data_IF_431526273218
#
_entry.id   IF_431526273218
#
_cell.length_a   1.000
_cell.length_b   1.000
_cell.length_c   1.000
_cell.angle_alpha   90.00
_cell.angle_beta   90.00
_cell.angle_gamma   90.00
#
_symmetry.space_group_name_H-M   'P 1'
#
loop_
_entity.id
_entity.type
_entity.pdbx_description
1 polymer ?
#
# COMPACT_ATOMS: atom_id res chain seq x y z
N UNK A 1 47.69 -34.68 35.47
CA UNK A 1 47.14 -33.89 35.43
C UNK A 1 46.70 -32.90 34.10
N UNK A 2 47.76 -32.99 33.04
CA UNK A 2 47.23 -32.11 32.01
C UNK A 2 46.68 -32.31 30.76
N UNK A 3 45.78 -33.81 30.97
CA UNK A 3 44.75 -34.24 29.76
C UNK A 3 43.29 -33.49 30.40
N UNK A 4 43.06 -33.10 31.31
CA UNK A 4 42.09 -32.63 32.19
C UNK A 4 41.72 -30.82 31.55
N UNK A 5 42.94 -30.55 31.67
CA UNK A 5 42.43 -29.11 31.34
C UNK A 5 42.72 -28.90 29.31
N UNK A 6 43.25 -29.85 29.55
CA UNK A 6 42.90 -29.56 28.00
C UNK A 6 41.09 -29.64 27.25
N UNK A 7 41.18 -31.24 28.19
CA UNK A 7 39.31 -30.85 27.50
C UNK A 7 38.57 -29.94 28.10
N UNK A 8 38.66 -29.20 29.72
CA UNK A 8 37.90 -27.97 29.57
C UNK A 8 38.37 -26.73 28.81
N UNK A 9 39.15 -26.69 28.23
CA UNK A 9 39.80 -25.29 27.47
C UNK A 9 38.64 -25.63 25.95
N UNK A 10 39.22 -27.22 25.40
CA UNK A 10 38.41 -27.08 24.25
C UNK A 10 36.81 -27.25 24.17
N UNK A 11 36.26 -27.59 25.58
CA UNK A 11 34.60 -26.92 26.16
C UNK A 11 34.19 -25.12 26.53
N UNK A 12 35.24 -24.93 27.03
CA UNK A 12 34.84 -23.37 26.63
C UNK A 12 35.22 -22.81 25.31
N UNK A 13 36.17 -22.90 24.78
CA UNK A 13 36.04 -22.59 22.91
C UNK A 13 34.70 -23.16 22.51
N UNK A 14 34.35 -24.18 22.79
CA UNK A 14 33.08 -24.78 21.93
C UNK A 14 32.17 -23.95 22.43
N UNK A 15 31.68 -23.78 23.66
CA UNK A 15 30.67 -22.50 24.38
C UNK A 15 30.82 -21.38 23.96
N UNK A 16 31.43 -20.96 23.71
CA UNK A 16 32.04 -19.67 22.94
C UNK A 16 31.83 -19.36 21.47
N UNK A 17 31.64 -20.49 21.09
CA UNK A 17 32.04 -20.57 19.30
C UNK A 17 30.03 -20.45 19.52
N UNK A 18 29.78 -21.57 20.08
CA UNK A 18 27.71 -21.99 20.45
C UNK A 18 27.33 -19.73 20.66
N UNK A 19 27.39 -19.61 21.84
CA UNK A 19 26.80 -17.92 21.57
C UNK A 19 27.04 -16.80 20.94
N UNK A 20 27.51 -17.35 19.83
CA UNK A 20 27.92 -16.52 18.46
C UNK A 20 27.18 -16.82 17.91
N UNK A 21 26.41 -17.83 17.00
CA UNK A 21 25.38 -18.16 16.54
C UNK A 21 23.56 -17.12 17.16
N UNK A 22 23.61 -15.88 17.65
CA UNK A 22 22.30 -15.49 17.66
C UNK A 22 22.31 -14.88 15.97
N UNK A 23 21.54 -15.67 15.63
CA UNK A 23 21.23 -15.29 14.17
C UNK A 23 20.55 -13.84 13.83
N UNK A 24 21.24 -12.65 13.45
CA UNK A 24 21.02 -11.35 13.70
C UNK A 24 19.75 -10.88 13.53
N UNK A 25 18.88 -10.74 14.35
CA UNK A 25 17.02 -10.81 14.11
C UNK A 25 17.59 -9.29 12.98
N UNK A 26 16.67 -9.73 11.90
CA UNK A 26 15.94 -8.75 10.79
C UNK A 26 15.39 -8.02 11.22
N UNK A 27 16.62 -6.50 10.41
CA UNK A 27 16.15 -5.18 11.34
C UNK A 27 15.76 -4.03 9.92
N UNK A 28 13.96 -3.78 9.90
CA UNK A 28 13.62 -2.85 9.25
C UNK A 28 13.94 -1.18 9.93
N UNK A 29 14.61 -0.73 9.11
CA UNK A 29 14.50 0.62 9.48
C UNK A 29 14.53 1.12 11.34
N UNK A 30 15.38 0.59 11.71
CA UNK A 30 15.93 0.11 13.01
C UNK A 30 14.99 -0.55 13.79
N UNK A 31 13.91 -0.91 13.32
CA UNK A 31 13.06 -2.00 14.17
C UNK A 31 13.31 -3.61 13.70
N UNK A 32 13.37 -4.37 15.06
CA UNK A 32 13.60 -5.57 14.92
C UNK A 32 12.19 -6.52 14.48
N UNK A 33 12.38 -7.14 12.91
CA UNK A 33 11.34 -7.79 12.31
C UNK A 33 11.27 -9.21 13.51
N UNK A 34 10.00 -9.37 13.96
CA UNK A 34 9.62 -11.14 14.91
C UNK A 34 9.15 -11.60 13.40
N UNK A 35 10.09 -12.77 13.68
CA UNK A 35 10.12 -14.01 12.75
C UNK A 35 9.02 -14.86 13.00
N UNK A 36 8.01 -14.47 13.72
CA UNK A 36 6.47 -15.25 13.84
C UNK A 36 5.62 -14.54 12.76
N UNK A 37 6.38 -12.89 12.41
CA UNK A 37 5.13 -12.25 11.41
C UNK A 37 5.56 -12.65 9.94
N UNK A 38 4.61 -12.60 9.32
CA UNK A 38 5.15 -13.37 7.90
C UNK A 38 4.76 -11.98 6.81
N UNK A 39 4.30 -10.91 7.82
CA UNK A 39 3.91 -10.00 6.82
C UNK A 39 4.60 -8.58 7.62
N UNK A 40 5.15 -7.76 6.88
CA UNK A 40 5.64 -6.64 7.24
C UNK A 40 6.15 -5.48 6.25
N UNK A 41 6.67 -4.19 6.24
CA UNK A 41 7.11 -3.28 5.57
C UNK A 41 7.13 -2.01 6.65
N UNK A 42 7.72 -1.17 5.77
CA UNK A 42 8.07 0.47 5.98
C UNK A 42 7.02 1.26 4.90
N UNK A 43 6.25 2.30 5.94
CA UNK A 43 5.71 3.26 5.08
C UNK A 43 6.83 4.38 5.65
N UNK A 44 6.87 5.25 4.52
CA UNK A 44 7.61 6.30 4.26
C UNK A 44 7.52 7.39 3.73
N UNK A 45 8.31 8.26 3.97
CA UNK A 45 8.01 9.51 3.61
C UNK A 45 8.60 9.84 2.10
N UNK A 46 8.31 10.18 0.60
CA UNK A 46 8.77 10.33 -0.42
C UNK A 46 9.89 11.64 -0.36
N UNK A 47 9.85 12.49 0.11
CA UNK A 47 10.48 13.71 0.31
C UNK A 47 12.03 13.52 1.17
N UNK A 48 11.74 12.81 2.21
CA UNK A 48 12.57 12.83 3.58
C UNK A 48 13.19 11.21 3.51
N UNK A 49 12.54 10.63 3.25
CA UNK A 49 12.88 8.89 3.35
C UNK A 49 12.42 8.39 4.61
N UNK A 50 12.09 9.05 5.67
CA UNK A 50 11.93 9.12 6.80
C UNK A 50 10.49 7.98 7.21
N UNK A 51 11.05 6.95 7.64
CA UNK A 51 9.57 6.60 8.22
C UNK A 51 8.16 7.15 8.98
N UNK A 52 7.27 7.03 8.32
CA UNK A 52 6.18 7.46 8.75
C UNK A 52 5.38 7.03 10.02
N UNK A 53 5.44 7.70 11.19
CA UNK A 53 4.37 6.93 12.54
C UNK A 53 2.89 7.13 12.17
N UNK A 54 2.31 5.75 12.68
CA UNK A 54 0.79 5.95 13.33
C UNK A 54 0.11 5.72 12.33
N UNK A 55 0.50 5.66 10.81
CA UNK A 55 -0.06 5.03 9.93
C UNK A 55 -1.35 3.36 10.14
N UNK A 56 -2.33 3.30 9.68
CA UNK A 56 -3.36 2.09 9.66
C UNK A 56 -2.77 1.01 9.25
N UNK A 57 -2.53 0.14 8.92
CA UNK A 57 -2.32 -0.89 8.05
C UNK A 57 -2.83 -2.25 8.13
N UNK A 58 -3.57 -2.43 7.06
CA UNK A 58 -4.53 -3.75 7.29
C UNK A 58 -4.58 -4.84 5.70
N UNK A 59 -5.06 -5.94 6.27
CA UNK A 59 -4.89 -7.20 5.24
C UNK A 59 -6.31 -7.39 4.84
N UNK A 60 -7.24 -6.45 5.63
CA UNK A 60 -8.59 -6.55 5.33
C UNK A 60 -8.95 -7.19 6.54
N UNK A 61 -8.33 -8.23 7.44
CA UNK A 61 -8.67 -8.89 8.70
C UNK A 61 -8.56 -8.31 9.66
N UNK A 62 -7.11 -7.73 9.66
CA UNK A 62 -5.86 -7.36 11.06
C UNK A 62 -5.29 -6.23 10.58
N UNK A 63 -5.94 -5.18 11.65
CA UNK A 63 -5.35 -4.03 11.65
C UNK A 63 -4.05 -3.89 12.46
N UNK A 64 -2.76 -3.38 12.16
CA UNK A 64 -1.85 -2.85 13.05
C UNK A 64 -1.70 -1.16 12.50
N UNK A 65 -0.73 -0.47 13.18
CA UNK A 65 -0.12 0.68 13.11
C UNK A 65 1.64 0.79 13.03
N UNK A 66 1.77 1.96 11.75
CA UNK A 66 3.33 1.56 12.47
C UNK A 66 3.71 2.15 13.14
N UNK A 67 5.43 1.65 13.17
CA UNK A 67 5.85 2.26 14.95
C UNK A 67 6.44 3.82 14.17
N UNK A 68 7.06 4.27 15.68
CA UNK A 68 8.06 5.18 15.75
C UNK A 68 8.85 5.55 14.18
N UNK A 69 9.61 4.18 13.57
CA UNK A 69 10.27 4.20 12.74
C UNK A 69 9.79 3.73 11.43
N UNK A 70 8.48 4.22 11.10
CA UNK A 70 7.38 3.61 10.19
C UNK A 70 7.07 2.20 9.60
N UNK A 71 7.62 1.27 10.80
CA UNK A 71 7.57 0.06 9.91
C UNK A 71 6.00 -0.55 10.98
N UNK A 72 5.74 -1.41 9.71
CA UNK A 72 4.14 -2.35 10.79
C UNK A 72 4.83 -3.95 10.41
N UNK A 73 4.42 -5.08 11.18
CA UNK A 73 4.36 -6.20 11.04
C UNK A 73 3.39 -6.77 12.04
N UNK A 74 2.71 -8.26 11.39
CA UNK A 74 1.96 -8.53 12.14
C UNK A 74 2.16 -10.15 11.30
N UNK A 75 0.95 -11.08 11.69
CA UNK A 75 0.79 -12.19 11.32
C UNK A 75 -0.49 -11.87 10.22
N UNK A 76 -0.19 -11.70 8.82
CA UNK A 76 -1.64 -11.73 7.58
C UNK A 76 -2.57 -13.18 7.87
N UNK A 77 -3.80 -12.55 7.82
CA UNK A 77 -5.07 -13.48 8.24
C UNK A 77 -4.74 -15.03 6.44
N UNK A 78 -5.47 -15.97 7.46
CA UNK A 78 -5.40 -16.92 6.08
C UNK A 78 -6.15 -16.63 4.77
N UNK A 79 -6.87 -15.76 4.69
CA UNK A 79 -8.02 -15.08 3.35
C UNK A 79 -6.99 -13.82 2.71
N UNK A 80 -5.88 -13.24 3.43
CA UNK A 80 -5.52 -12.28 3.11
C UNK A 80 -4.97 -12.78 1.70
N UNK A 81 -4.70 -11.51 0.74
CA UNK A 81 -4.29 -11.73 -0.34
C UNK A 81 -3.87 -10.44 -0.66
N UNK A 82 -3.75 -9.19 0.01
CA UNK A 82 -2.92 -8.27 -0.16
C UNK A 82 -3.04 -7.61 1.11
N UNK A 83 -2.00 -6.53 0.87
CA UNK A 83 -2.04 -5.48 2.69
C UNK A 83 -2.35 -3.89 1.40
N UNK A 84 -2.74 -3.08 2.07
CA UNK A 84 -3.27 -2.11 2.22
C UNK A 84 -2.93 -1.06 3.35
N UNK A 85 -2.54 0.29 3.47
CA UNK A 85 -2.66 1.44 4.30
C UNK A 85 -3.98 2.15 4.10
N UNK A 86 -4.28 2.75 5.44
CA UNK A 86 -5.49 4.30 5.33
C UNK A 86 -4.85 5.19 5.36
N UNK A 87 -4.86 6.50 4.55
CA UNK A 87 -3.80 7.54 4.16
C UNK A 87 -3.65 8.43 5.06
N UNK A 88 -3.04 9.09 5.40
CA UNK A 88 -3.28 10.12 6.53
C UNK A 88 -3.23 11.86 5.40
N UNK A 89 -3.90 12.10 6.77
CA UNK A 89 -4.43 13.56 6.23
C UNK A 89 -3.33 14.58 5.52
N UNK A 90 -2.20 13.99 5.76
CA UNK A 90 -0.73 14.54 5.27
C UNK A 90 -0.24 14.82 4.51
N UNK A 91 -0.59 13.46 3.97
CA UNK A 91 -0.25 13.03 2.55
C UNK A 91 -0.80 12.89 1.26
N UNK A 92 -0.25 12.46 -0.03
CA UNK A 92 -0.99 12.12 -0.76
C UNK A 92 -0.76 10.42 -1.17
N UNK A 93 -1.67 9.52 -2.03
CA UNK A 93 -1.08 8.05 -2.31
C UNK A 93 -0.14 8.23 -3.61
N UNK A 94 0.59 7.52 -3.50
CA UNK A 94 1.58 7.46 -4.48
C UNK A 94 0.91 6.94 -5.95
N UNK A 95 1.00 7.60 -7.42
CA UNK A 95 -0.16 6.72 -8.77
C UNK A 95 0.93 5.42 -9.07
N UNK A 96 0.30 4.66 -9.95
CA UNK A 96 0.74 4.06 -10.71
C UNK A 96 1.36 4.55 -11.58
N UNK A 97 2.77 4.25 -12.16
CA UNK A 97 3.00 5.31 -13.40
C UNK A 97 2.48 4.89 -14.72
N UNK A 98 1.80 4.21 -14.85
CA UNK A 98 1.00 3.53 -16.48
C UNK A 98 -0.74 3.96 -16.19
N UNK A 99 -1.22 3.38 -15.11
CA UNK A 99 -2.70 3.13 -15.17
C UNK A 99 -3.02 4.77 -14.09
N UNK A 100 -2.23 5.53 -13.63
CA UNK A 100 -2.21 6.57 -12.92
C UNK A 100 -3.00 6.06 -11.98
N UNK A 101 -3.31 5.33 -11.71
CA UNK A 101 -4.66 5.02 -10.36
C UNK A 101 -3.72 4.46 -8.80
N UNK A 102 -4.28 4.91 -7.93
CA UNK A 102 -4.04 5.22 -6.55
C UNK A 102 -3.43 3.86 -6.51
N UNK A 103 -1.63 4.03 -5.84
CA UNK A 103 -1.51 2.50 -5.33
C UNK A 103 -1.24 2.69 -3.69
N UNK A 104 -2.44 2.33 -3.32
CA UNK A 104 -2.36 2.56 -1.21
C UNK A 104 -3.00 0.66 -1.38
N UNK A 105 -2.26 -0.19 -1.87
CA UNK A 105 -2.30 -1.66 -1.57
C UNK A 105 -1.17 -2.01 -2.35
N UNK A 106 -0.69 -3.11 -1.86
CA UNK A 106 0.59 -4.12 -2.49
C UNK A 106 0.11 -5.06 -3.66
N UNK A 107 0.46 -4.35 -4.78
CA UNK A 107 0.33 -4.96 -5.99
C UNK A 107 1.42 -6.76 -6.02
N UNK A 108 1.58 -6.75 -5.20
CA UNK A 108 2.14 -8.70 -5.22
C UNK A 108 1.03 -9.08 -3.97
N UNK A 109 0.32 -10.69 -4.13
CA UNK A 109 -0.50 -11.47 -3.25
C UNK A 109 0.88 -11.62 -2.39
N UNK A 110 0.37 -11.83 -1.29
CA UNK A 110 0.81 -12.43 -0.07
C UNK A 110 0.99 -13.56 -0.51
N UNK A 111 2.47 -14.36 -0.06
CA UNK A 111 2.92 -15.45 -0.17
C UNK A 111 3.02 -16.30 1.59
N UNK A 112 1.86 -16.59 2.22
CA UNK A 112 2.26 -17.21 3.63
C UNK A 112 2.93 -18.05 4.17
N UNK A 113 3.77 -18.51 3.29
CA UNK A 113 4.25 -19.90 3.35
C UNK A 113 5.76 -19.19 4.23
N UNK A 114 6.11 -17.96 3.66
CA UNK A 114 7.63 -17.16 3.58
C UNK A 114 7.11 -15.66 4.10
N UNK A 115 7.96 -14.99 4.86
CA UNK A 115 8.16 -13.19 5.04
C UNK A 115 8.25 -12.89 3.74
N UNK A 116 6.68 -11.79 3.97
CA UNK A 116 6.75 -11.16 2.74
C UNK A 116 6.86 -9.41 3.37
N UNK A 117 7.75 -8.44 2.05
CA UNK A 117 8.05 -7.05 2.67
C UNK A 117 7.04 -6.36 1.64
N UNK A 118 6.26 -5.35 2.33
CA UNK A 118 5.83 -4.56 1.17
C UNK A 118 5.93 -3.58 2.08
N UNK A 119 6.62 -2.55 1.31
CA UNK A 119 6.48 -0.83 1.40
C UNK A 119 5.74 0.36 0.93
N UNK A 120 5.52 1.30 1.95
CA UNK A 120 4.34 2.20 1.07
C UNK A 120 5.62 3.44 0.78
N UNK A 121 5.19 4.07 -0.27
CA UNK A 121 6.20 5.62 -0.05
C UNK A 121 4.71 6.54 -0.30
N UNK A 122 4.47 7.40 0.71
CA UNK A 122 3.52 8.78 0.59
C UNK A 122 4.14 10.04 0.40
N UNK A 123 3.43 10.58 -0.79
CA UNK A 123 3.83 11.70 -0.91
C UNK A 123 3.54 13.31 0.26
N UNK A 124 4.31 13.79 1.21
CA UNK A 124 3.82 14.78 2.04
C UNK A 124 3.41 16.00 1.23
N UNK A 125 1.97 16.38 1.63
CA UNK A 125 1.55 17.59 1.69
C UNK A 125 1.82 18.80 1.80
N UNK A 126 1.58 20.27 1.58
CA UNK A 126 1.84 21.09 2.05
C UNK A 126 1.18 21.44 3.79
N UNK A 127 0.03 20.93 3.42
CA UNK A 127 -0.99 21.20 4.52
C UNK A 127 -1.55 20.25 4.59
N UNK A 128 -2.15 19.83 5.95
CA UNK A 128 -2.64 18.54 6.40
C UNK A 128 -4.13 18.88 5.71
N UNK A 129 -4.68 17.96 5.15
CA UNK A 129 -6.26 17.93 4.26
C UNK A 129 -7.09 17.83 5.11
N UNK A 130 -8.07 19.17 4.97
CA UNK A 130 -9.30 19.14 6.17
C UNK A 130 -10.39 18.84 5.24
N UNK A 131 -11.03 19.57 4.26
CA UNK A 131 -12.14 18.73 3.32
C UNK A 131 -11.76 18.50 1.85
N UNK A 132 -12.61 17.90 1.68
CA UNK A 132 -12.12 16.86 0.33
C UNK A 132 -13.52 16.78 -0.18
N UNK A 133 -13.51 16.49 -1.87
CA UNK A 133 -14.40 15.82 -2.40
C UNK A 133 -13.95 14.54 -3.02
N UNK A 134 -15.75 13.87 -2.79
CA UNK A 134 -15.75 12.12 -3.04
C UNK A 134 -16.37 12.16 -4.50
N UNK A 135 -16.02 11.92 -5.31
CA UNK A 135 -16.56 11.92 -6.12
C UNK A 135 -16.85 10.29 -6.94
N UNK A 136 -18.59 9.79 -6.61
CA UNK A 136 -18.84 8.85 -6.68
C UNK A 136 -19.51 7.87 -7.92
N UNK A 137 -18.91 6.67 -8.52
CA UNK A 137 -18.66 6.38 -9.87
C UNK A 137 -19.94 5.17 -9.35
N UNK A 138 -21.52 5.08 -9.65
CA UNK A 138 -21.90 4.01 -9.34
C UNK A 138 -22.26 3.22 -10.71
N UNK A 139 -21.92 1.72 -10.07
CA UNK A 139 -22.14 1.01 -11.30
C UNK A 139 -22.12 1.23 -12.80
N UNK A 140 -21.12 1.22 -13.72
CA UNK A 140 -21.12 1.19 -15.18
C UNK A 140 -21.10 0.13 -15.45
N UNK A 141 -21.55 -0.56 -14.78
CA UNK A 141 -21.89 -2.25 -15.82
C UNK A 141 -21.08 -2.47 -17.06
N UNK A 142 -20.25 -2.01 -17.65
CA UNK A 142 -19.58 -2.65 -19.21
C UNK A 142 -19.63 -3.62 -19.57
N UNK A 143 -20.61 -4.57 -20.09
CA UNK A 143 -20.19 -5.93 -20.55
C UNK A 143 -19.44 -5.73 -21.66
N UNK A 144 -19.75 -4.92 -22.69
CA UNK A 144 -18.79 -4.68 -24.17
C UNK A 144 -17.87 -4.03 -24.11
N UNK A 145 -16.90 -4.08 -25.83
CA UNK A 145 -16.34 -3.11 -25.58
C UNK A 145 -16.31 -1.49 -26.16
N UNK A 146 -17.98 -1.96 -27.02
CA UNK A 146 -19.13 -0.73 -26.99
C UNK A 146 -19.13 0.32 -25.63
N UNK A 147 -19.90 -0.77 -24.76
CA UNK A 147 -19.84 -0.01 -23.07
C UNK A 147 -18.69 0.46 -23.09
N UNK A 148 -17.79 0.12 -23.09
CA UNK A 148 -16.63 0.62 -22.55
C UNK A 148 -16.12 2.10 -23.12
N UNK A 149 -15.98 1.66 -24.46
CA UNK A 149 -16.12 2.75 -25.85
C UNK A 149 -16.84 3.89 -25.05
N UNK A 150 -18.30 3.90 -24.92
CA UNK A 150 -19.10 4.70 -24.34
C UNK A 150 -18.39 5.88 -23.11
N UNK A 151 -18.32 4.58 -22.09
CA UNK A 151 -17.85 5.39 -20.63
C UNK A 151 -16.96 6.58 -20.96
N UNK A 152 -15.31 6.01 -21.79
CA UNK A 152 -14.43 6.42 -21.88
C UNK A 152 -14.84 7.68 -22.76
N UNK A 153 -15.39 7.91 -23.89
CA UNK A 153 -15.92 9.30 -24.49
C UNK A 153 -17.18 9.56 -24.57
N UNK A 154 -17.78 9.23 -24.06
CA UNK A 154 -19.22 9.97 -23.38
C UNK A 154 -19.21 10.65 -21.73
N UNK A 155 -18.84 9.34 -20.48
CA UNK A 155 -19.09 9.78 -19.21
C UNK A 155 -18.01 10.33 -18.59
N UNK A 156 -16.63 9.42 -18.91
CA UNK A 156 -15.73 10.17 -18.72
C UNK A 156 -15.39 11.75 -19.20
N UNK A 157 -15.21 12.02 -20.53
CA UNK A 157 -14.89 13.76 -20.76
C UNK A 157 -16.12 14.82 -20.17
N UNK A 158 -17.76 14.14 -19.37
CA UNK A 158 -18.24 15.15 -19.13
C UNK A 158 -18.00 15.16 -17.55
N UNK A 159 -17.98 14.25 -17.54
CA UNK A 159 -17.43 14.32 -15.75
C UNK A 159 -15.66 15.54 -15.70
N UNK A 160 -14.88 14.74 -16.21
CA UNK A 160 -13.69 15.56 -16.66
C UNK A 160 -14.02 17.09 -16.97
N UNK A 161 -14.95 17.37 -17.72
CA UNK A 161 -15.30 19.04 -17.64
C UNK A 161 -15.72 19.62 -16.74
N UNK A 162 -16.82 18.57 -15.85
CA UNK A 162 -17.65 19.13 -15.21
C UNK A 162 -16.59 19.76 -13.80
N UNK A 163 -15.67 18.98 -13.36
CA UNK A 163 -14.69 18.86 -12.59
C UNK A 163 -13.87 20.22 -12.52
N UNK A 164 -13.19 19.85 -14.23
CA UNK A 164 -12.48 21.00 -13.87
C UNK A 164 -13.41 22.89 -14.41
N UNK A 165 -14.57 22.57 -14.73
CA UNK A 165 -15.37 23.83 -14.66
C UNK A 165 -15.59 24.02 -13.26
N UNK A 166 -15.78 23.21 -12.34
CA UNK A 166 -16.29 23.44 -11.23
C UNK A 166 -15.02 24.24 -10.17
N UNK A 167 -13.85 23.77 -10.30
CA UNK A 167 -11.86 23.65 -9.75
C UNK A 167 -11.74 25.35 -10.04
N UNK A 168 -12.29 25.17 -11.53
CA UNK A 168 -12.05 26.36 -11.93
C UNK A 168 -12.67 28.14 -11.17
N UNK A 169 -13.70 27.59 -10.55
CA UNK A 169 -14.64 28.21 -9.68
C UNK A 169 -14.26 28.15 -8.21
N UNK A 170 -13.25 27.53 -7.89
CA UNK A 170 -12.62 27.33 -6.34
C UNK A 170 -13.76 25.91 -5.29
N UNK A 171 -14.40 25.42 -6.66
CA UNK A 171 -15.09 24.24 -6.03
C UNK A 171 -14.79 22.64 -6.61
N UNK A 172 -14.90 22.02 -5.38
CA UNK A 172 -14.97 20.44 -5.78
C UNK A 172 -12.77 20.42 -5.53
N UNK A 173 -12.88 20.83 -5.07
CA UNK A 173 -11.07 21.29 -5.05
C UNK A 173 -10.70 19.53 -4.11
N UNK A 174 -9.75 19.37 -4.21
CA UNK A 174 -9.08 18.14 -3.14
C UNK A 174 -10.05 16.30 -3.57
N UNK A 175 -10.05 16.68 -4.73
CA UNK A 175 -11.19 15.15 -5.60
C UNK A 175 -10.71 13.94 -5.62
N UNK A 176 -11.61 13.09 -4.96
CA UNK A 176 -10.49 11.46 -5.31
C UNK A 176 -12.16 10.90 -6.03
N UNK A 177 -11.72 9.93 -6.63
CA UNK A 177 -13.10 9.28 -7.31
C UNK A 177 -13.10 7.80 -6.34
N UNK A 178 -14.14 6.97 -6.00
CA UNK A 178 -14.33 5.61 -5.79
C UNK A 178 -15.06 4.92 -6.71
N UNK A 179 -15.13 4.15 -7.21
CA UNK A 179 -16.32 3.24 -7.86
C UNK A 179 -16.95 2.45 -6.51
N UNK A 180 -18.66 2.27 -6.65
CA UNK A 180 -19.33 1.77 -6.16
C UNK A 180 -19.19 0.26 -6.14
N UNK A 181 -19.00 -0.24 -7.31
CA UNK A 181 -19.04 -1.59 -7.43
C UNK A 181 -19.57 -1.84 -8.78
N UNK A 182 -19.67 -3.01 -9.62
CA UNK A 182 -20.13 -3.55 -11.24
C UNK A 182 -19.91 -2.70 -12.27
N UNK A 183 -18.29 -2.94 -12.31
CA UNK A 183 -18.12 -2.39 -13.08
C UNK A 183 -18.05 -2.63 -14.63
N UNK A 184 -17.67 -3.72 -14.53
CA UNK A 184 -17.85 -4.92 -15.72
C UNK A 184 -18.81 -6.01 -15.88
N UNK A 185 -19.85 -5.60 -15.18
CA UNK A 185 -21.24 -6.58 -15.04
C UNK A 185 -20.86 -7.92 -15.38
N UNK A 186 -20.56 -8.66 -14.63
CA UNK A 186 -19.82 -10.00 -14.79
C UNK A 186 -18.68 -10.66 -15.90
N UNK A 187 -18.25 -9.74 -16.42
CA UNK A 187 -17.53 -9.74 -17.72
C UNK A 187 -16.53 -9.26 -17.35
N UNK A 188 -15.47 -10.21 -16.71
CA UNK A 188 -13.71 -9.94 -16.35
C UNK A 188 -12.93 -10.06 -17.70
N UNK A 189 -13.48 -10.04 -18.82
CA UNK A 189 -12.59 -9.72 -19.72
C UNK A 189 -12.69 -7.98 -20.31
N UNK A 190 -13.37 -7.22 -19.37
CA UNK A 190 -13.18 -5.96 -19.51
C UNK A 190 -12.75 -4.92 -18.41
N UNK A 191 -12.10 -5.86 -17.46
CA UNK A 191 -11.60 -5.30 -16.31
C UNK A 191 -10.07 -4.47 -16.86
N UNK A 192 -9.43 -4.75 -17.75
CA UNK A 192 -8.12 -4.43 -18.45
C UNK A 192 -8.74 -3.36 -19.11
N UNK A 193 -10.01 -3.09 -20.41
CA UNK A 193 -10.01 -1.55 -20.56
C UNK A 193 -11.10 -0.92 -20.06
N UNK A 194 -11.48 -1.15 -18.75
CA UNK A 194 -11.96 -0.68 -17.70
C UNK A 194 -10.97 0.23 -16.60
N UNK A 195 -9.49 -0.60 -16.54
CA UNK A 195 -9.02 -0.05 -15.77
C UNK A 195 -8.19 1.22 -16.59
N UNK A 196 -8.16 1.09 -17.90
CA UNK A 196 -7.56 2.14 -18.86
C UNK A 196 -8.52 2.81 -19.22
N UNK A 197 -9.45 2.60 -19.42
CA UNK A 197 -10.62 3.93 -19.27
C UNK A 197 -10.65 4.86 -17.98
N UNK A 198 -10.74 4.32 -16.67
CA UNK A 198 -10.79 5.07 -15.42
C UNK A 198 -9.42 5.97 -15.35
N UNK A 199 -7.68 5.56 -15.97
CA UNK A 199 -7.06 6.08 -16.04
C UNK A 199 -6.86 7.89 -16.63
N UNK A 200 -7.85 7.49 -17.78
CA UNK A 200 -7.99 8.77 -18.00
C UNK A 200 -9.31 9.90 -17.45
N UNK A 201 -9.58 9.56 -16.67
CA UNK A 201 -9.98 10.87 -15.04
C UNK A 201 -8.86 11.07 -14.55
N UNK A 202 -9.19 12.30 -15.18
CA UNK A 202 -8.13 13.04 -14.36
C UNK A 202 -8.71 13.93 -12.92
N UNK A 203 -8.52 13.84 -11.69
CA UNK A 203 -8.54 14.90 -10.55
C UNK A 203 -7.12 15.60 -10.67
N UNK A 204 -7.39 16.67 -10.93
CA UNK A 204 -6.34 17.78 -10.81
C UNK A 204 -6.68 17.72 -8.92
N UNK A 205 -5.76 16.79 -8.58
CA UNK A 205 -5.30 17.45 -7.28
C UNK A 205 -4.44 18.77 -7.12
N UNK A 206 -4.88 19.64 -6.50
CA UNK A 206 -3.92 21.11 -6.22
C UNK A 206 -3.39 20.91 -5.23
#
# INVERSE_FOLDING_TARGET
>A
MMRIYRNIAFLIVAMTFMSAYVADAMKLNGTRIDKKNNLFGLVKDSRTGKGIAGVPVTDGYIFTVTDRNGVYQFVADEKCRNVYYTLPAEYKTALDPVTKLPLFYSTTPIDRSRQNRNDFVLEPLDAPEKDFTLVMIGDPQCKTDSDVHRFETETLPDLNRFMSESQAKGKYLNAYAVTLGDLTFDNTVQWGPMHKALSGFALESG
#
